data_IF_884453400594
#
_entry.id   IF_884453400594
#
_cell.length_a   1.000
_cell.length_b   1.000
_cell.length_c   1.000
_cell.angle_alpha   90.00
_cell.angle_beta   90.00
_cell.angle_gamma   90.00
#
_symmetry.space_group_name_H-M   'P 1'
#
loop_
_entity.id
_entity.type
_entity.pdbx_description
1 polymer ?
#
# COMPACT_ATOMS: atom_id res chain seq x y z
N UNK A 1 4.13 27.84 -22.52
CA UNK A 1 4.28 27.03 -21.10
C UNK A 1 3.44 26.21 -21.64
N UNK A 2 4.26 25.04 -22.67
CA UNK A 2 3.78 23.82 -22.74
C UNK A 2 3.28 22.92 -21.46
N UNK A 3 1.97 22.93 -21.41
CA UNK A 3 1.18 21.80 -20.30
C UNK A 3 1.61 20.77 -20.57
N UNK A 4 2.42 19.87 -19.72
CA UNK A 4 3.21 18.59 -19.81
C UNK A 4 2.29 17.97 -19.60
N UNK A 5 1.32 17.24 -20.89
CA UNK A 5 0.71 16.55 -21.00
C UNK A 5 0.70 14.79 -20.32
N UNK A 6 1.88 14.45 -20.09
CA UNK A 6 2.35 13.12 -19.02
C UNK A 6 2.42 13.66 -17.43
N UNK A 7 3.19 14.64 -16.71
CA UNK A 7 2.65 15.07 -15.78
C UNK A 7 0.89 15.52 -15.62
N UNK A 8 0.37 16.08 -16.15
CA UNK A 8 -1.23 16.15 -16.11
C UNK A 8 -2.15 14.60 -16.32
N UNK A 9 -1.71 13.69 -17.19
CA UNK A 9 -1.76 12.35 -16.93
C UNK A 9 -1.60 11.37 -15.59
N UNK A 10 -0.46 11.60 -15.43
CA UNK A 10 0.25 11.18 -13.74
C UNK A 10 -0.44 11.54 -12.79
N UNK A 11 -0.34 13.20 -12.57
CA UNK A 11 -1.80 13.48 -11.93
C UNK A 11 -3.28 12.75 -11.40
N UNK A 12 -4.20 12.38 -12.62
CA UNK A 12 -5.07 11.72 -13.04
C UNK A 12 -5.50 10.58 -12.71
N UNK A 13 -3.79 9.40 -12.92
CA UNK A 13 -3.77 8.16 -12.66
C UNK A 13 -3.61 8.35 -11.05
N UNK A 14 -2.54 9.13 -10.27
CA UNK A 14 -2.40 8.96 -8.74
C UNK A 14 -3.95 9.50 -8.14
N UNK A 15 -4.57 10.27 -8.58
CA UNK A 15 -5.78 10.88 -7.79
C UNK A 15 -6.82 9.52 -8.15
N UNK A 16 -6.95 8.70 -9.22
CA UNK A 16 -7.85 7.59 -9.54
C UNK A 16 -7.35 6.38 -8.28
N UNK A 17 -6.27 6.34 -8.48
CA UNK A 17 -5.62 5.27 -7.38
C UNK A 17 -5.52 5.68 -6.21
N UNK A 18 -5.91 6.62 -5.98
CA UNK A 18 -5.73 7.60 -4.28
C UNK A 18 -7.57 7.09 -3.76
N UNK A 19 -8.16 7.84 -4.60
CA UNK A 19 -9.65 7.57 -4.82
C UNK A 19 -9.99 6.11 -4.51
N UNK A 20 -9.87 4.83 -5.32
CA UNK A 20 -9.87 3.42 -5.24
C UNK A 20 -9.12 2.96 -4.28
N UNK A 21 -8.21 3.55 -3.74
CA UNK A 21 -7.11 3.26 -2.63
C UNK A 21 -8.65 3.29 -1.33
N UNK A 22 -9.24 5.10 -0.91
CA UNK A 22 -10.00 5.15 -0.13
C UNK A 22 -11.44 4.52 -0.24
N UNK A 23 -11.75 4.24 -1.55
CA UNK A 23 -12.84 3.19 -1.48
C UNK A 23 -12.77 1.91 -1.54
N UNK A 24 -11.49 1.04 -1.44
CA UNK A 24 -11.26 -0.32 -1.17
C UNK A 24 -10.89 -0.13 0.55
N UNK A 25 -10.49 0.80 0.90
CA UNK A 25 -10.36 1.08 2.82
C UNK A 25 -11.92 0.86 3.38
N UNK A 26 -12.39 2.03 2.81
CA UNK A 26 -14.08 1.74 3.67
C UNK A 26 -14.73 0.68 3.21
N UNK A 27 -14.49 0.02 2.16
CA UNK A 27 -15.35 -1.12 1.47
C UNK A 27 -14.85 -2.41 2.59
N UNK A 28 -13.58 -2.35 2.82
CA UNK A 28 -13.13 -3.38 4.11
C UNK A 28 -13.30 -3.42 5.16
N UNK A 29 -13.39 -1.90 6.15
CA UNK A 29 -13.71 -1.87 6.63
C UNK A 29 -15.45 -2.27 7.20
N UNK A 30 -16.12 -1.69 6.13
CA UNK A 30 -17.87 -1.97 6.33
C UNK A 30 -18.04 -3.52 6.14
N UNK A 31 -17.15 -4.18 5.30
CA UNK A 31 -17.54 -6.01 5.49
C UNK A 31 -16.73 -6.60 6.85
N UNK A 32 -15.47 -6.15 7.09
CA UNK A 32 -15.00 -6.35 8.05
C UNK A 32 -16.58 -6.31 9.60
N UNK A 33 -16.60 -5.03 9.67
CA UNK A 33 -17.94 -4.66 10.60
C UNK A 33 -19.11 -5.66 10.16
N UNK A 34 -19.63 -6.04 8.97
CA UNK A 34 -20.82 -6.24 8.68
C UNK A 34 -20.21 -7.85 8.92
N UNK A 35 -19.07 -8.52 9.20
CA UNK A 35 -18.80 -9.66 9.04
C UNK A 35 -18.75 -10.61 11.00
N UNK A 36 -19.19 -9.70 11.57
CA UNK A 36 -19.59 -10.12 12.94
C UNK A 36 -21.34 -10.23 13.30
N UNK A 37 -22.14 -9.83 12.67
CA UNK A 37 -23.56 -9.70 12.70
C UNK A 37 -23.75 -10.90 11.65
N UNK A 38 -23.05 -11.22 10.81
CA UNK A 38 -23.45 -12.12 9.29
C UNK A 38 -22.73 -13.26 10.16
N UNK A 39 -22.18 -13.27 10.85
CA UNK A 39 -21.38 -14.59 11.15
C UNK A 39 -21.59 -15.69 11.11
N UNK A 40 -23.01 -16.12 11.34
CA UNK A 40 -24.11 -17.11 11.28
C UNK A 40 -23.87 -17.79 10.06
N UNK A 41 -24.32 -16.56 9.39
CA UNK A 41 -24.96 -16.47 7.98
C UNK A 41 -23.63 -17.15 6.83
N UNK A 42 -22.23 -16.41 7.23
CA UNK A 42 -21.03 -16.61 6.80
C UNK A 42 -20.80 -18.15 7.21
N UNK A 43 -20.37 -18.55 7.95
CA UNK A 43 -19.89 -19.85 8.69
C UNK A 43 -21.31 -21.12 7.75
N UNK A 44 -22.93 -20.61 7.73
CA UNK A 44 -23.09 -22.23 7.10
C UNK A 44 -22.92 -22.18 5.76
N UNK A 45 -22.30 -21.00 4.87
CA UNK A 45 -22.04 -20.63 3.47
C UNK A 45 -20.57 -21.48 3.21
N UNK A 46 -19.60 -21.07 4.73
CA UNK A 46 -18.41 -21.84 4.15
C UNK A 46 -18.65 -23.32 4.77
N UNK A 47 -19.66 -23.85 5.44
CA UNK A 47 -19.92 -25.22 5.74
C UNK A 47 -20.12 -26.07 4.69
N UNK A 48 -21.18 -25.04 3.80
CA UNK A 48 -21.81 -25.84 2.48
C UNK A 48 -20.97 -25.69 1.42
N UNK A 49 -19.55 -24.74 1.48
CA UNK A 49 -19.15 -24.93 0.62
C UNK A 49 -17.31 -25.97 0.84
N UNK A 50 -17.25 -25.85 2.14
CA UNK A 50 -15.78 -26.93 2.09
C UNK A 50 -15.99 -27.90 2.77
N UNK A 51 -17.48 -28.22 3.45
CA UNK A 51 -17.90 -29.61 3.93
C UNK A 51 -17.74 -29.60 5.07
N UNK A 52 -18.14 -30.80 5.89
CA UNK A 52 -18.13 -30.98 7.50
C UNK A 52 -17.02 -31.18 8.06
N UNK A 53 -15.81 -31.10 7.51
CA UNK A 53 -14.36 -31.38 8.28
C UNK A 53 -13.74 -29.92 8.33
N UNK A 54 -14.48 -28.72 7.78
CA UNK A 54 -13.98 -27.74 8.00
C UNK A 54 -14.33 -27.44 9.82
N UNK A 55 -13.51 -26.79 10.20
CA UNK A 55 -13.27 -25.74 11.29
C UNK A 55 -13.96 -24.28 11.00
N UNK A 56 -15.18 -24.42 11.15
CA UNK A 56 -15.76 -22.96 10.80
C UNK A 56 -15.08 -21.66 11.33
N UNK A 57 -14.95 -21.62 12.45
CA UNK A 57 -14.96 -20.89 13.34
C UNK A 57 -13.32 -20.35 12.96
N UNK A 58 -12.24 -21.07 12.57
CA UNK A 58 -10.72 -20.92 12.56
C UNK A 58 -10.82 -20.32 11.09
N UNK A 59 -12.38 -20.86 9.96
CA UNK A 59 -11.91 -20.24 8.64
C UNK A 59 -12.66 -18.96 8.74
N UNK A 60 -13.69 -18.56 9.90
CA UNK A 60 -14.00 -17.11 9.71
C UNK A 60 -13.30 -16.18 10.29
N UNK A 61 -12.17 -16.96 11.08
CA UNK A 61 -11.23 -16.19 11.53
C UNK A 61 -10.19 -15.31 10.56
N UNK A 62 -9.28 -16.67 9.91
CA UNK A 62 -8.85 -16.14 9.19
C UNK A 62 -9.59 -15.35 7.65
N UNK A 63 -10.66 -15.46 7.59
CA UNK A 63 -11.00 -14.16 6.09
C UNK A 63 -11.10 -12.95 6.89
N UNK A 64 -11.60 -12.92 8.30
CA UNK A 64 -11.42 -11.59 9.35
C UNK A 64 -9.80 -11.08 9.26
N UNK A 65 -8.58 -12.17 9.74
CA UNK A 65 -7.70 -11.59 9.53
C UNK A 65 -7.33 -11.19 8.00
N UNK A 66 -7.77 -11.94 7.39
CA UNK A 66 -7.47 -11.02 5.66
C UNK A 66 -7.74 -9.98 5.34
N UNK A 67 -8.67 -9.60 5.73
CA UNK A 67 -9.80 -8.31 5.41
C UNK A 67 -9.08 -7.30 6.30
N UNK A 68 -8.80 -7.77 7.49
CA UNK A 68 -7.55 -6.63 8.64
C UNK A 68 -6.45 -6.40 7.62
N UNK A 69 -5.72 -7.43 7.39
CA UNK A 69 -4.54 -7.26 6.73
C UNK A 69 -4.77 -6.35 5.39
N UNK A 70 -5.91 -6.31 4.51
CA UNK A 70 -6.31 -5.49 3.79
C UNK A 70 -6.26 -3.98 4.11
N UNK A 71 -6.63 -4.04 5.13
CA UNK A 71 -7.31 -2.51 5.74
C UNK A 71 -5.85 -2.00 5.89
N UNK A 72 -4.75 -2.51 6.77
CA UNK A 72 -3.62 -2.41 7.20
C UNK A 72 -2.83 -1.68 6.16
N UNK A 73 -2.95 -2.86 5.04
CA UNK A 73 -2.17 -2.35 3.70
C UNK A 73 -2.83 -1.17 2.92
N UNK A 74 -4.13 -0.66 2.89
CA UNK A 74 -4.88 0.58 2.32
C UNK A 74 -4.27 1.19 3.57
N UNK A 75 -4.32 1.37 4.39
CA UNK A 75 -3.72 2.63 5.04
C UNK A 75 -2.15 2.87 4.58
N UNK A 76 -1.19 2.16 4.51
CA UNK A 76 0.08 1.60 4.30
C UNK A 76 0.66 2.58 2.98
N UNK A 77 -0.57 2.04 1.80
CA UNK A 77 -0.19 2.19 0.56
C UNK A 77 -0.82 3.99 0.52
N UNK A 78 -1.82 4.40 1.24
CA UNK A 78 -1.85 5.92 1.30
C UNK A 78 -1.24 7.39 1.34
N UNK A 79 -0.35 6.93 2.23
CA UNK A 79 0.93 8.12 2.21
C UNK A 79 1.79 7.73 0.88
N UNK A 80 2.05 6.90 0.19
CA UNK A 80 2.62 6.59 -1.41
C UNK A 80 2.24 7.69 -2.13
N UNK A 81 0.41 7.62 -2.91
CA UNK A 81 -0.27 8.29 -3.17
C UNK A 81 -0.52 9.77 -3.15
N UNK A 82 -0.15 9.92 -1.55
CA UNK A 82 -0.92 11.17 -1.53
C UNK A 82 1.02 11.79 -1.72
N UNK A 83 1.94 10.97 -0.99
CA UNK A 83 3.57 11.68 -1.23
C UNK A 83 3.66 12.20 -2.81
N UNK A 84 3.13 11.17 -3.53
CA UNK A 84 3.63 11.56 -5.37
C UNK A 84 2.47 12.48 -6.03
N UNK A 85 1.91 12.39 -5.58
CA UNK A 85 0.89 13.91 -5.84
C UNK A 85 1.48 15.16 -5.72
N UNK A 86 2.12 14.72 -4.48
CA UNK A 86 2.69 16.28 -3.90
C UNK A 86 4.13 16.43 -4.93
N UNK A 87 4.95 15.50 -4.87
CA UNK A 87 6.15 15.59 -6.00
C UNK A 87 5.57 16.15 -6.97
N UNK A 88 4.45 15.44 -7.96
CA UNK A 88 4.13 15.56 -9.30
C UNK A 88 3.67 17.10 -9.24
N UNK A 89 2.85 17.45 -7.96
CA UNK A 89 2.77 19.43 -7.95
C UNK A 89 4.21 20.01 -8.14
N UNK A 90 5.65 19.68 -7.36
CA UNK A 90 6.34 20.60 -7.37
C UNK A 90 7.05 20.40 -8.96
N UNK A 91 6.98 19.25 -9.50
CA UNK A 91 7.75 19.12 -11.03
C UNK A 91 7.07 20.35 -11.67
N UNK A 92 5.29 20.11 -11.20
CA UNK A 92 4.62 20.83 -12.50
C UNK A 92 4.47 22.63 -11.93
N UNK A 93 5.46 22.60 -10.96
CA UNK A 93 5.71 24.26 -10.53
C UNK A 93 7.18 24.87 -11.02
N UNK A 94 7.71 23.71 -12.11
CA UNK A 94 9.05 23.63 -12.17
C UNK A 94 10.40 23.81 -10.79
N UNK A 95 10.04 23.44 -9.94
CA UNK A 95 10.76 22.84 -8.96
C UNK A 95 10.70 21.72 -8.36
N UNK A 96 11.72 20.81 -9.03
CA UNK A 96 11.49 19.40 -8.73
C UNK A 96 12.56 18.74 -7.57
N UNK A 97 13.39 20.08 -7.55
CA UNK A 97 14.58 19.67 -6.06
C UNK A 97 14.25 20.52 -4.97
N UNK A 98 13.05 20.45 -4.42
CA UNK A 98 13.02 20.74 -3.10
C UNK A 98 13.02 19.93 -1.99
N UNK A 99 13.60 20.03 -0.87
CA UNK A 99 14.28 19.33 1.03
C UNK A 99 12.82 18.61 0.95
N UNK A 100 11.51 19.44 0.54
CA UNK A 100 10.31 18.51 0.97
C UNK A 100 10.38 17.55 0.21
N UNK A 101 10.36 17.47 -1.36
CA UNK A 101 10.47 16.37 -1.90
C UNK A 101 11.27 14.80 -1.03
N UNK A 102 12.28 15.20 -0.57
CA UNK A 102 13.06 14.42 -0.17
C UNK A 102 12.44 13.68 0.93
N UNK A 103 12.39 14.58 1.93
CA UNK A 103 10.88 13.94 2.96
C UNK A 103 9.73 13.51 2.47
N UNK A 104 9.13 13.64 1.36
CA UNK A 104 7.98 13.08 0.78
C UNK A 104 8.46 11.40 0.18
N UNK A 105 9.70 11.33 -0.47
CA UNK A 105 10.52 10.15 -0.84
C UNK A 105 10.99 9.45 0.47
N UNK A 106 11.33 9.93 1.37
CA UNK A 106 11.43 8.95 2.51
C UNK A 106 10.07 8.59 3.18
N UNK A 107 8.96 9.05 3.51
CA UNK A 107 7.75 8.64 3.98
C UNK A 107 7.33 7.62 2.33
N UNK A 108 7.62 7.92 1.36
CA UNK A 108 7.47 6.69 0.60
C UNK A 108 8.27 5.50 1.02
N UNK A 109 9.49 5.53 1.03
CA UNK A 109 10.00 4.07 1.59
C UNK A 109 9.77 3.68 3.00
N UNK A 110 9.38 4.17 3.90
CA UNK A 110 8.35 3.79 5.11
C UNK A 110 7.29 3.33 5.18
N UNK A 111 6.43 3.62 4.23
CA UNK A 111 5.12 2.95 3.74
C UNK A 111 5.48 1.62 2.94
N UNK A 112 6.57 1.99 2.03
CA UNK A 112 6.94 0.79 1.33
C UNK A 112 7.66 -0.38 2.16
N UNK A 113 8.36 -0.31 3.19
CA UNK A 113 8.45 -0.91 4.26
C UNK A 113 7.44 -1.66 4.95
N UNK A 114 6.96 -0.91 5.59
CA UNK A 114 5.41 -1.35 6.06
C UNK A 114 4.88 -2.70 5.49
N UNK A 115 4.84 -2.21 3.81
CA UNK A 115 4.18 -3.22 3.19
C UNK A 115 4.52 -4.40 2.74
N UNK A 116 6.12 -4.37 3.27
CA UNK A 116 6.93 -5.27 2.97
C UNK A 116 6.59 -6.35 4.08
N UNK A 117 6.46 -6.05 5.35
CA UNK A 117 6.17 -6.50 6.70
C UNK A 117 4.95 -7.16 6.45
N UNK A 118 3.87 -6.30 5.83
CA UNK A 118 2.36 -7.27 5.73
C UNK A 118 2.59 -8.53 4.70
N UNK A 119 2.97 -7.81 3.82
CA UNK A 119 3.73 -9.11 3.11
C UNK A 119 4.26 -10.65 3.20
N UNK A 120 5.42 -10.34 4.15
CA UNK A 120 5.56 -11.31 5.02
C UNK A 120 4.30 -12.04 6.19
N UNK A 121 3.99 -11.21 6.65
CA UNK A 121 2.84 -11.56 7.25
C UNK A 121 1.43 -12.59 7.18
N UNK A 122 0.87 -11.86 5.54
CA UNK A 122 0.15 -12.36 4.64
C UNK A 122 0.74 -13.86 4.43
N UNK A 123 1.75 -13.88 3.87
CA UNK A 123 2.60 -15.27 3.70
C UNK A 123 2.41 -16.42 5.01
N UNK A 124 2.76 -15.72 6.31
CA UNK A 124 2.23 -16.93 7.43
C UNK A 124 1.20 -16.96 7.22
N UNK A 125 -0.16 -15.96 7.35
CA UNK A 125 -1.58 -16.43 7.06
C UNK A 125 -2.14 -17.46 6.56
N UNK A 126 -1.45 -17.19 4.89
CA UNK A 126 -1.33 -18.21 3.99
C UNK A 126 -1.18 -19.29 4.35
N UNK A 127 -0.13 -19.77 4.98
CA UNK A 127 0.00 -20.93 5.75
C UNK A 127 -0.75 -21.71 6.65
N UNK A 128 -1.26 -20.82 7.52
CA UNK A 128 -2.45 -21.11 8.15
C UNK A 128 -3.63 -21.57 7.52
N UNK A 129 -3.61 -20.75 6.30
CA UNK A 129 -5.15 -20.94 5.45
C UNK A 129 -5.37 -22.36 5.23
N UNK A 130 -4.01 -22.97 4.50
CA UNK A 130 -3.22 -23.82 3.59
C UNK A 130 -3.74 -25.36 4.99
N UNK A 131 -3.39 -25.08 5.75
CA UNK A 131 -3.45 -25.93 7.13
C UNK A 131 -4.97 -26.08 7.08
N UNK A 132 -5.50 -25.30 7.16
CA UNK A 132 -7.23 -25.50 7.56
C UNK A 132 -8.27 -25.74 6.16
N UNK A 133 -7.08 -26.62 5.18
CA UNK A 133 -7.59 -27.12 3.60
C UNK A 133 -8.56 -26.20 2.98
N UNK A 134 -8.16 -25.10 3.27
CA UNK A 134 -8.94 -23.73 2.54
C UNK A 134 -8.49 -23.31 0.99
N UNK A 135 -9.06 -23.02 0.01
CA UNK A 135 -8.07 -22.53 -1.33
C UNK A 135 -7.28 -21.93 -1.27
N UNK A 136 -5.97 -21.36 -0.97
CA UNK A 136 -5.07 -20.86 -0.90
C UNK A 136 -4.15 -20.53 -1.92
N UNK A 137 -3.74 -19.21 -1.96
CA UNK A 137 -2.69 -18.97 -3.49
C UNK A 137 -1.59 -19.34 -2.89
N UNK A 138 -0.97 -19.62 -3.71
CA UNK A 138 0.81 -19.62 -3.43
C UNK A 138 1.51 -18.16 -3.90
N UNK A 139 2.24 -18.21 -1.78
CA UNK A 139 3.02 -17.06 -1.32
C UNK A 139 3.99 -17.59 -2.17
N UNK A 140 4.96 -16.12 -2.13
CA UNK A 140 5.96 -16.14 -2.23
C UNK A 140 7.29 -14.94 -2.00
N UNK A 141 7.62 -14.30 -1.36
CA UNK A 141 8.36 -12.89 -0.54
C UNK A 141 8.88 -12.37 -1.77
N UNK A 142 8.42 -11.17 -1.84
CA UNK A 142 9.11 -10.44 -3.40
C UNK A 142 10.78 -9.75 -3.02
N UNK A 143 11.50 -9.97 -3.42
CA UNK A 143 12.82 -9.66 -3.25
C UNK A 143 12.98 -8.13 -3.59
N UNK A 144 11.97 -7.97 -5.19
CA UNK A 144 12.49 -6.62 -5.88
C UNK A 144 11.42 -5.51 -4.80
N UNK A 145 10.83 -6.28 -4.36
CA UNK A 145 9.96 -5.35 -2.94
C UNK A 145 10.71 -4.50 -2.10
N UNK A 146 11.42 -5.46 -1.74
CA UNK A 146 12.75 -4.96 -0.67
C UNK A 146 14.00 -4.19 -1.29
N UNK A 147 14.23 -4.66 -2.26
CA UNK A 147 14.97 -3.78 -3.18
C UNK A 147 14.58 -2.26 -3.23
N UNK A 148 13.09 -2.20 -3.60
CA UNK A 148 12.55 -1.00 -3.76
C UNK A 148 12.58 0.08 -2.76
N UNK A 149 12.64 -0.77 -1.93
CA UNK A 149 12.12 -0.18 -0.09
C UNK A 149 13.81 0.73 -0.12
N UNK A 150 14.68 -0.34 0.01
CA UNK A 150 16.38 0.64 -0.36
C UNK A 150 16.66 1.57 -1.27
N UNK A 151 16.21 1.25 -2.40
CA UNK A 151 16.32 2.33 -3.14
C UNK A 151 15.56 3.15 -3.61
N UNK A 152 14.03 3.19 -3.02
CA UNK A 152 13.91 5.13 -2.33
C UNK A 152 14.05 6.02 -1.52
N UNK A 153 14.84 4.69 -0.49
CA UNK A 153 15.92 5.95 0.44
C UNK A 153 17.15 6.55 -0.08
N UNK A 154 17.25 5.47 -0.83
CA UNK A 154 18.77 6.05 -1.64
C UNK A 154 18.23 7.51 -2.45
N UNK A 155 17.39 7.86 -3.01
CA UNK A 155 16.76 8.21 -3.85
C UNK A 155 16.50 9.50 -3.11
N UNK A 156 15.66 9.54 -1.78
CA UNK A 156 15.23 10.59 -0.40
C UNK A 156 16.71 11.29 -0.36
N UNK A 157 17.82 10.30 -0.33
CA UNK A 157 19.04 11.09 -0.01
C UNK A 157 19.66 11.91 -1.19
N UNK A 158 19.68 11.18 -2.13
CA UNK A 158 20.06 11.99 -3.37
C UNK A 158 19.19 13.23 -3.93
N UNK A 159 17.98 13.32 -3.58
CA UNK A 159 17.03 14.42 -3.58
C UNK A 159 17.54 15.64 -2.59
N UNK A 160 17.59 14.83 -1.48
CA UNK A 160 17.97 16.21 -0.49
C UNK A 160 19.63 16.78 -0.70
N UNK A 161 20.44 16.14 -1.39
CA UNK A 161 22.00 16.36 -1.49
C UNK A 161 21.63 17.87 -2.77
N UNK A 162 20.64 17.48 -3.89
CA UNK A 162 20.36 18.40 -4.91
C UNK A 162 19.87 19.18 -4.46
N UNK A 163 18.75 19.13 -3.58
CA UNK A 163 18.31 20.61 -2.98
C UNK A 163 19.47 21.51 -2.05
N UNK A 164 20.42 20.62 -1.29
CA UNK A 164 21.53 21.79 -1.13
C UNK A 164 22.19 22.16 -2.03
N UNK A 165 22.73 21.44 -3.03
CA UNK A 165 23.60 22.02 -4.09
C UNK A 165 22.68 23.04 -4.95
N UNK A 166 21.59 23.24 -5.18
CA UNK A 166 20.27 24.04 -6.02
C UNK A 166 20.57 25.44 -4.64
N UNK A 167 20.53 25.66 -3.17
CA UNK A 167 20.63 26.48 -2.39
C UNK A 167 22.16 27.47 -2.56
N UNK A 168 22.88 26.59 -2.55
CA UNK A 168 24.81 27.07 -2.75
C UNK A 168 24.36 27.44 -4.00
N UNK A 169 23.87 27.75 -5.27
CA UNK A 169 23.97 28.12 -6.16
C UNK A 169 23.28 29.47 -6.10
N UNK A 170 22.32 28.92 -5.40
CA UNK A 170 21.46 30.45 -5.38
C UNK A 170 21.94 31.00 -4.47
N UNK A 171 23.03 31.40 -3.56
CA UNK A 171 23.79 32.38 -2.67
C UNK A 171 24.76 32.51 -2.99
N UNK A 172 25.09 32.43 -4.46
CA UNK A 172 26.84 32.83 -5.00
C UNK A 172 26.75 33.90 -6.16
N UNK A 173 25.45 34.40 -6.47
CA UNK A 173 24.89 35.48 -7.36
C UNK A 173 24.80 36.56 -6.38
#
# INVERSE_FOLDING_TARGET
MQKDRVLTGATILLRLMLVMNIVLLVMFTVALALSWPLGHALALRLGAKYGPSLDVADAVMAMRLMVVLGIASALAIHPIFASLLRIVATVQAGDPFVDANATLLGRIGWALLVLQCLDLVLGALMRWIYALKLDAIGWSPSLGGWIAVVMIFVLARVFRIGARMRDDLATTV
#
